data_IF_339008905884
#
_entry.id   IF_339008905884
#
_cell.length_a   1.000
_cell.length_b   1.000
_cell.length_c   1.000
_cell.angle_alpha   90.00
_cell.angle_beta   90.00
_cell.angle_gamma   90.00
#
_symmetry.space_group_name_H-M   'P 1'
#
loop_
_entity.id
_entity.type
_entity.pdbx_description
1 polymer ?
#
# COMPACT_ATOMS: atom_id res chain seq x y z
N UNK A 1 21.59 12.47 -12.27
CA UNK A 1 22.82 11.41 -12.15
C UNK A 1 22.93 10.53 -13.37
N UNK A 2 23.85 10.56 -13.86
CA UNK A 2 24.60 9.81 -14.81
C UNK A 2 23.55 8.47 -15.01
N UNK A 3 23.24 7.88 -14.40
CA UNK A 3 22.65 6.72 -13.87
C UNK A 3 20.86 6.51 -14.04
N UNK A 4 20.77 7.15 -14.40
CA UNK A 4 19.11 7.35 -14.60
C UNK A 4 18.50 7.68 -15.87
N UNK A 5 18.22 6.63 -16.84
CA UNK A 5 17.81 7.11 -18.34
C UNK A 5 16.01 7.11 -18.31
N UNK A 6 15.96 7.90 -18.88
CA UNK A 6 13.86 8.10 -19.34
C UNK A 6 13.96 7.61 -20.78
N UNK A 7 13.28 6.17 -21.01
CA UNK A 7 12.98 5.86 -21.72
C UNK A 7 11.06 5.86 -22.54
N UNK A 8 10.68 6.09 -23.39
CA UNK A 8 9.42 5.89 -23.94
C UNK A 8 9.38 4.32 -24.36
N UNK A 9 10.09 3.39 -24.38
CA UNK A 9 9.47 2.24 -25.00
C UNK A 9 9.85 1.05 -23.70
N UNK A 10 8.94 0.21 -23.54
CA UNK A 10 8.68 -0.70 -22.59
C UNK A 10 9.93 -1.84 -22.63
N UNK A 11 10.25 -2.27 -24.01
CA UNK A 11 10.92 -3.65 -24.24
C UNK A 11 12.66 -2.85 -24.61
N UNK A 12 12.83 -1.95 -24.54
CA UNK A 12 14.05 -1.02 -24.10
C UNK A 12 14.34 -0.55 -22.80
N UNK A 13 13.27 -0.28 -21.92
CA UNK A 13 13.72 0.25 -20.80
C UNK A 13 13.72 -1.53 -19.99
N UNK A 14 13.20 -2.31 -20.36
CA UNK A 14 13.00 -4.02 -19.31
C UNK A 14 14.35 -5.17 -19.79
N UNK A 15 14.49 -4.77 -21.14
CA UNK A 15 15.27 -6.01 -22.14
C UNK A 15 16.35 -6.29 -21.65
N UNK A 16 16.96 -5.70 -20.57
CA UNK A 16 18.54 -6.26 -19.81
C UNK A 16 18.59 -5.63 -18.37
N UNK A 17 16.70 -5.59 -17.65
CA UNK A 17 16.43 -5.33 -16.45
C UNK A 17 17.06 -6.84 -15.85
N UNK A 18 17.88 -6.28 -14.36
CA UNK A 18 17.75 -8.11 -13.39
C UNK A 18 16.25 -8.14 -12.71
N UNK A 19 15.85 -6.68 -12.22
CA UNK A 19 14.46 -6.06 -11.80
C UNK A 19 13.59 -4.94 -12.53
N UNK A 20 12.28 -5.31 -12.19
CA UNK A 20 11.37 -4.55 -12.81
C UNK A 20 10.52 -4.31 -11.42
N UNK A 21 10.05 -3.12 -10.82
CA UNK A 21 9.07 -2.68 -10.32
C UNK A 21 8.10 -1.84 -10.93
N UNK A 22 6.92 -2.08 -11.25
CA UNK A 22 5.76 -1.48 -11.86
C UNK A 22 5.15 -1.01 -10.50
N UNK A 23 4.51 0.35 -11.00
CA UNK A 23 3.57 1.33 -10.37
C UNK A 23 2.93 2.42 -10.99
N UNK A 24 2.63 1.58 -12.36
CA UNK A 24 1.27 2.44 -12.52
C UNK A 24 -0.09 2.11 -11.73
N UNK A 25 -1.08 2.95 -12.18
CA UNK A 25 -2.42 3.24 -11.54
C UNK A 25 -2.69 1.82 -10.80
N UNK A 26 -3.67 1.74 -9.41
CA UNK A 26 -4.42 0.58 -9.17
C UNK A 26 -5.27 0.33 -9.60
N UNK A 27 -5.45 -0.10 -10.92
CA UNK A 27 -6.55 -0.83 -12.22
C UNK A 27 -6.14 -2.29 -12.25
N UNK A 28 -6.64 -3.45 -11.76
CA UNK A 28 -6.78 -4.78 -11.97
C UNK A 28 -6.24 -5.18 -13.48
N UNK A 29 -7.04 -4.98 -14.53
CA UNK A 29 -6.66 -5.11 -16.00
C UNK A 29 -5.19 -4.59 -16.67
N UNK A 30 -4.98 -3.05 -16.02
CA UNK A 30 -3.89 -2.45 -16.46
C UNK A 30 -2.61 -3.34 -16.09
N UNK A 31 -2.74 -3.41 -14.73
CA UNK A 31 -1.50 -4.08 -14.08
C UNK A 31 -1.00 -5.93 -14.66
N UNK A 32 -2.34 -6.53 -15.13
CA UNK A 32 -2.34 -7.74 -15.57
C UNK A 32 -1.88 -7.77 -17.22
N UNK A 33 -2.25 -6.98 -18.40
CA UNK A 33 -1.59 -6.59 -18.90
C UNK A 33 -0.09 -6.07 -19.30
N UNK A 34 0.24 -5.13 -18.40
CA UNK A 34 1.63 -4.71 -17.90
C UNK A 34 2.34 -6.15 -17.43
N UNK A 35 2.09 -7.32 -16.45
CA UNK A 35 3.06 -8.23 -16.28
C UNK A 35 2.78 -9.12 -17.41
N UNK A 36 1.66 -9.41 -17.87
CA UNK A 36 1.98 -10.59 -19.51
C UNK A 36 3.05 -9.37 -20.34
N UNK A 37 3.48 -8.06 -20.50
CA UNK A 37 4.19 -7.84 -21.60
C UNK A 37 5.99 -7.83 -20.50
N UNK A 38 5.75 -7.77 -19.78
CA UNK A 38 6.78 -7.43 -19.04
C UNK A 38 7.21 -9.53 -18.93
N UNK A 39 6.71 -10.40 -18.61
CA UNK A 39 6.88 -11.72 -19.15
C UNK A 39 7.70 -12.04 -20.28
N UNK A 40 6.94 -11.41 -21.40
CA UNK A 40 7.52 -11.71 -22.67
C UNK A 40 8.75 -10.84 -22.89
N UNK A 41 9.11 -9.34 -22.28
CA UNK A 41 9.77 -8.73 -22.92
C UNK A 41 11.25 -8.77 -21.96
N UNK A 42 10.86 -8.98 -20.48
CA UNK A 42 11.84 -8.80 -19.70
C UNK A 42 13.07 -10.27 -19.51
N UNK A 43 14.18 -9.86 -19.34
CA UNK A 43 14.70 -11.33 -19.63
C UNK A 43 14.38 -12.45 -18.33
N UNK A 44 14.78 -13.61 -18.89
CA UNK A 44 14.15 -14.82 -18.34
C UNK A 44 14.49 -14.94 -16.22
N UNK A 45 15.49 -14.38 -16.68
CA UNK A 45 16.22 -14.38 -14.90
C UNK A 45 14.93 -12.98 -14.14
N UNK A 46 14.99 -12.24 -14.62
CA UNK A 46 14.36 -10.68 -13.93
C UNK A 46 13.26 -10.95 -13.22
N UNK A 47 13.53 -10.47 -12.17
CA UNK A 47 12.17 -10.55 -10.89
C UNK A 47 11.05 -9.14 -11.26
N UNK A 48 9.76 -9.42 -11.07
CA UNK A 48 8.72 -8.94 -11.78
C UNK A 48 8.02 -8.74 -10.30
N UNK A 49 8.56 -6.83 -9.68
CA UNK A 49 7.51 -6.45 -8.74
C UNK A 49 6.56 -5.65 -8.82
N UNK A 50 6.01 -5.62 -7.96
CA UNK A 50 4.67 -4.72 -7.72
C UNK A 50 4.41 -3.64 -6.66
N UNK A 51 3.99 -2.73 -7.19
CA UNK A 51 3.78 -1.34 -5.60
C UNK A 51 2.81 -1.44 -5.71
N UNK A 52 1.88 -2.44 -5.67
CA UNK A 52 0.24 -2.17 -4.94
C UNK A 52 0.35 -2.30 -4.12
N UNK A 53 -0.80 -1.59 -3.53
CA UNK A 53 -0.94 -1.13 -1.60
C UNK A 53 -1.96 -2.23 -1.64
N UNK A 54 -3.03 -2.54 -2.62
CA UNK A 54 -4.33 -3.48 -2.26
C UNK A 54 -4.75 -4.44 -2.52
N UNK A 55 -3.82 -4.74 -3.84
CA UNK A 55 -4.69 -6.08 -5.32
C UNK A 55 -3.70 -7.04 -4.55
N UNK A 56 -3.78 -8.27 -4.93
CA UNK A 56 -3.48 -9.40 -5.03
C UNK A 56 -2.17 -9.73 -5.40
N UNK A 57 -1.16 -9.74 -5.27
CA UNK A 57 -0.04 -10.45 -6.10
C UNK A 57 0.01 -11.85 -6.12
N UNK A 58 -1.03 -12.52 -5.75
CA UNK A 58 -1.49 -13.87 -7.13
C UNK A 58 -2.07 -13.50 -8.22
N UNK A 59 -2.61 -12.56 -8.08
CA UNK A 59 -3.70 -12.64 -9.28
C UNK A 59 -2.40 -11.63 -10.24
N UNK A 60 -2.09 -11.06 -9.32
CA UNK A 60 -1.02 -10.40 -10.93
C UNK A 60 -0.29 -11.18 -11.25
N UNK A 61 0.27 -12.06 -10.61
CA UNK A 61 1.54 -13.04 -10.96
C UNK A 61 0.95 -14.12 -11.88
N UNK A 62 -0.45 -14.29 -11.73
CA UNK A 62 -1.52 -14.81 -12.95
C UNK A 62 -1.00 -14.83 -14.42
N UNK A 63 -1.08 -13.18 -14.62
CA UNK A 63 -0.57 -12.97 -15.89
C UNK A 63 0.56 -13.18 -16.56
N UNK A 64 1.55 -13.80 -15.68
CA UNK A 64 2.51 -14.46 -16.04
C UNK A 64 2.92 -15.85 -15.94
N UNK A 65 3.68 -16.17 -17.04
CA UNK A 65 4.50 -17.70 -17.16
C UNK A 65 5.59 -18.06 -15.76
N UNK A 66 5.82 -17.37 -15.13
CA UNK A 66 7.18 -17.69 -14.12
C UNK A 66 6.29 -16.81 -12.56
N UNK A 67 5.04 -17.34 -12.41
CA UNK A 67 4.32 -16.66 -10.91
C UNK A 67 5.59 -16.95 -9.62
N UNK A 68 6.49 -17.68 -9.82
CA UNK A 68 8.11 -17.62 -9.09
C UNK A 68 8.64 -16.68 -8.78
N UNK A 69 8.81 -15.58 -9.36
CA UNK A 69 9.67 -14.40 -9.67
C UNK A 69 8.62 -13.28 -9.67
N UNK A 70 7.83 -12.92 -9.35
CA UNK A 70 6.87 -11.76 -9.18
C UNK A 70 6.42 -11.74 -7.24
N UNK A 71 7.05 -10.44 -6.77
CA UNK A 71 6.46 -10.12 -5.49
C UNK A 71 6.18 -9.17 -5.78
N UNK A 72 5.15 -8.88 -4.57
CA UNK A 72 4.74 -7.59 -4.03
C UNK A 72 6.21 -6.49 -3.62
N UNK A 73 5.94 -5.20 -3.74
CA UNK A 73 7.12 -4.35 -3.20
C UNK A 73 6.56 -2.86 -3.33
N UNK A 74 5.97 -2.99 -1.82
CA UNK A 74 5.08 -1.89 -1.34
C UNK A 74 5.94 -1.04 -0.63
N UNK A 75 6.00 0.24 -1.35
CA UNK A 75 7.10 1.88 -0.96
C UNK A 75 6.01 2.57 -0.85
N UNK A 76 6.07 3.33 0.21
CA UNK A 76 5.56 4.32 0.55
C UNK A 76 6.08 5.77 0.34
N UNK A 77 4.98 6.11 0.23
CA UNK A 77 4.97 8.08 -0.15
C UNK A 77 5.47 9.10 0.95
N UNK A 78 6.40 10.11 0.90
CA UNK A 78 7.42 10.16 -0.09
C UNK A 78 8.48 8.73 -0.23
N UNK A 79 9.03 8.23 -1.53
CA UNK A 79 9.86 7.30 -1.48
C UNK A 79 10.69 7.26 -1.06
N UNK A 80 11.52 8.47 -0.94
CA UNK A 80 12.96 9.04 -0.81
C UNK A 80 12.85 9.12 0.48
N UNK A 81 12.04 9.47 1.12
CA UNK A 81 12.35 9.59 2.65
C UNK A 81 11.80 8.39 3.38
N UNK A 82 10.71 7.65 3.44
CA UNK A 82 9.99 6.95 4.05
C UNK A 82 10.99 5.40 4.05
N UNK A 83 11.27 5.12 5.10
CA UNK A 83 12.07 3.74 4.59
C UNK A 83 11.88 2.24 4.89
N UNK A 84 10.51 2.53 4.94
CA UNK A 84 10.01 0.83 5.20
C UNK A 84 9.77 0.32 3.77
N UNK A 85 9.47 -0.74 3.30
CA UNK A 85 9.98 -1.49 2.01
C UNK A 85 9.00 -2.43 2.47
N UNK A 86 7.71 -3.43 2.06
CA UNK A 86 7.01 -4.24 2.70
C UNK A 86 6.87 -5.38 1.32
N UNK A 87 7.46 -6.19 1.60
CA UNK A 87 7.74 -7.42 0.40
C UNK A 87 6.52 -8.40 1.01
N UNK A 88 5.70 -8.37 -0.22
CA UNK A 88 4.76 -9.11 -0.05
C UNK A 88 4.84 -10.36 -1.25
N UNK A 89 4.84 -11.70 -0.63
CA UNK A 89 5.17 -13.20 -1.23
C UNK A 89 3.65 -13.49 -1.40
N UNK A 90 3.26 -14.07 -2.33
CA UNK A 90 2.40 -15.10 -2.09
C UNK A 90 2.40 -16.50 -2.55
N UNK A 91 1.85 -17.73 -2.22
CA UNK A 91 2.36 -19.09 -2.33
C UNK A 91 3.42 -19.16 -3.32
N UNK A 92 3.31 -18.94 -4.70
CA UNK A 92 4.43 -19.70 -5.95
C UNK A 92 5.29 -18.65 -5.49
N UNK A 93 5.64 -17.73 -4.93
CA UNK A 93 7.09 -16.56 -5.33
C UNK A 93 7.95 -17.48 -3.99
N UNK A 94 9.18 -18.00 -5.38
CA UNK A 94 10.39 -18.50 -4.43
C UNK A 94 11.21 -17.68 -3.68
N UNK A 95 11.91 -18.55 -2.72
CA UNK A 95 12.55 -17.72 -1.80
C UNK A 95 14.00 -17.34 -2.29
N UNK A 96 13.99 -17.55 -3.47
CA UNK A 96 15.42 -16.66 -4.21
C UNK A 96 14.97 -15.47 -4.85
N UNK A 97 13.11 -15.57 -4.94
CA UNK A 97 12.79 -14.07 -5.38
C UNK A 97 12.72 -13.27 -4.52
N UNK A 98 12.82 -13.31 -3.13
CA UNK A 98 12.19 -13.02 -1.70
C UNK A 98 13.78 -12.71 -1.70
N UNK A 99 14.46 -13.30 -1.52
CA UNK A 99 16.04 -12.98 -0.95
C UNK A 99 16.65 -11.75 -1.77
N UNK A 100 16.72 -11.88 -3.06
CA UNK A 100 16.50 -10.77 -3.94
C UNK A 100 16.10 -9.28 -4.32
N UNK A 101 14.52 -9.29 -3.86
CA UNK A 101 14.14 -8.21 -3.12
C UNK A 101 14.45 -7.38 -1.80
N UNK A 102 15.03 -8.51 -0.63
CA UNK A 102 15.45 -7.85 0.47
C UNK A 102 16.72 -7.19 -0.47
N UNK A 103 17.91 -7.83 -0.89
CA UNK A 103 19.27 -7.43 -1.18
C UNK A 103 18.66 -5.86 -1.78
N UNK A 104 17.55 -6.14 -2.89
CA UNK A 104 17.38 -4.72 -3.68
C UNK A 104 17.08 -3.30 -2.38
N UNK A 105 15.84 -3.78 -1.75
CA UNK A 105 15.45 -2.79 -0.78
C UNK A 105 16.68 -2.16 0.31
N UNK A 106 17.58 -3.45 0.67
CA UNK A 106 18.33 -2.96 1.14
C UNK A 106 19.38 -1.95 0.98
N UNK A 107 20.24 -2.02 -0.62
CA UNK A 107 20.56 -1.82 -1.58
C UNK A 107 19.94 -0.09 -1.89
N UNK A 108 18.56 -0.42 -1.62
CA UNK A 108 18.09 1.65 -1.66
C UNK A 108 17.79 1.74 -0.29
N UNK A 109 18.42 1.62 0.71
CA UNK A 109 18.58 1.93 2.20
C UNK A 109 17.17 2.11 2.77
N UNK A 110 16.47 0.88 2.41
CA UNK A 110 15.04 0.69 2.87
C UNK A 110 15.42 -0.60 3.87
N UNK A 111 14.24 -0.47 5.28
CA UNK A 111 14.51 -1.51 6.14
C UNK A 111 13.11 -2.60 5.50
N UNK A 112 13.52 -3.84 5.11
CA UNK A 112 12.46 -4.67 4.64
C UNK A 112 11.49 -5.38 5.71
N UNK A 113 10.51 -5.89 5.65
CA UNK A 113 9.57 -7.01 6.25
C UNK A 113 9.20 -8.10 5.08
N UNK A 114 8.89 -8.57 5.80
CA UNK A 114 8.20 -9.55 4.44
C UNK A 114 7.05 -10.31 5.05
N UNK A 115 5.60 -10.25 4.35
CA UNK A 115 4.63 -10.17 4.63
C UNK A 115 4.37 -11.33 3.53
N UNK A 116 2.91 -12.14 4.08
CA UNK A 116 1.89 -12.54 2.94
C UNK A 116 0.78 -12.01 2.10
N UNK A 117 0.86 -12.07 1.11
CA UNK A 117 -0.47 -11.76 0.18
C UNK A 117 -1.73 -11.62 0.74
N UNK A 118 -2.01 -10.99 1.31
CA UNK A 118 -3.34 -11.02 2.49
C UNK A 118 -4.21 -10.17 2.21
N UNK A 119 -5.16 -9.67 2.12
CA UNK A 119 -5.63 -8.15 1.89
C UNK A 119 -5.48 -7.33 3.29
N UNK A 120 -4.74 -6.04 2.36
CA UNK A 120 -4.40 -4.91 3.38
C UNK A 120 -2.85 -5.37 3.82
N UNK A 121 -2.32 -6.16 3.55
CA UNK A 121 -0.67 -6.79 3.72
C UNK A 121 -0.87 -6.28 5.34
N UNK A 122 0.29 -5.97 5.84
CA UNK A 122 0.20 -5.99 7.69
C UNK A 122 0.39 -4.08 7.54
N UNK A 123 0.44 -3.68 7.05
CA UNK A 123 1.08 -1.95 7.45
C UNK A 123 -0.59 -1.44 6.70
N UNK A 124 -1.35 -1.17 5.66
CA UNK A 124 -2.12 -1.24 5.72
C UNK A 124 -3.80 -1.66 6.17
N UNK A 125 -3.56 -2.85 6.61
CA UNK A 125 -4.86 -3.87 7.62
C UNK A 125 -4.70 -3.10 9.55
N UNK A 126 -3.50 -2.78 9.77
CA UNK A 126 -3.36 -1.93 10.88
C UNK A 126 -3.19 -0.76 11.00
N UNK A 127 -2.92 -0.32 10.21
CA UNK A 127 -3.09 1.50 9.69
C UNK A 127 -4.74 1.71 9.59
N UNK A 128 -5.63 1.27 8.94
CA UNK A 128 -6.54 1.46 8.96
C UNK A 128 -7.89 0.73 10.49
N UNK A 129 -7.69 -0.27 10.50
CA UNK A 129 -8.03 -0.89 11.35
C UNK A 129 -8.18 0.59 13.39
N UNK A 130 -7.05 0.45 13.13
CA UNK A 130 -6.88 1.69 14.38
C UNK A 130 -7.00 3.25 14.32
N UNK A 131 -7.18 3.13 12.49
CA UNK A 131 -8.16 4.51 12.16
C UNK A 131 -9.64 4.53 12.61
N UNK A 132 -10.01 3.37 12.47
CA UNK A 132 -11.65 3.12 12.30
C UNK A 132 -12.04 3.04 13.65
N UNK A 133 -10.96 2.48 15.10
CA UNK A 133 -11.32 2.29 16.20
C UNK A 133 -11.45 3.58 16.82
N UNK A 134 -10.28 4.52 16.59
CA UNK A 134 -10.46 5.52 16.70
C UNK A 134 -11.74 7.00 15.96
N UNK A 135 -11.94 6.69 15.12
CA UNK A 135 -13.42 7.14 14.21
C UNK A 135 -14.69 6.78 15.65
N UNK A 136 -14.63 5.51 16.09
CA UNK A 136 -15.51 5.13 17.02
C UNK A 136 -15.51 5.58 17.86
N UNK A 137 -14.37 5.55 18.85
CA UNK A 137 -14.36 6.46 20.16
C UNK A 137 -14.52 8.08 19.96
N UNK A 138 -14.47 8.61 18.92
CA UNK A 138 -14.82 10.02 18.54
C UNK A 138 -16.52 10.25 18.67
N UNK A 139 -16.88 9.20 17.60
CA UNK A 139 -18.50 8.90 17.87
C UNK A 139 -19.02 8.35 18.94
N UNK A 140 -18.45 7.57 19.80
CA UNK A 140 -19.36 7.54 20.81
C UNK A 140 -18.96 8.33 22.14
N UNK A 141 -18.12 9.50 21.86
CA UNK A 141 -18.63 10.64 22.47
C UNK A 141 -16.84 10.50 23.95
N UNK A 142 -16.32 9.40 23.78
CA UNK A 142 -15.02 8.86 24.78
C UNK A 142 -14.13 10.08 24.58
N UNK A 143 -13.62 10.60 23.60
CA UNK A 143 -12.92 11.94 24.06
C UNK A 143 -12.77 12.62 22.84
N UNK A 144 -12.26 14.09 22.27
CA UNK A 144 -12.12 15.06 21.45
C UNK A 144 -11.32 14.43 20.47
N UNK A 145 -11.35 14.52 19.35
CA UNK A 145 -10.13 14.30 18.31
C UNK A 145 -8.85 14.44 18.30
N UNK A 146 -8.59 15.96 18.84
CA UNK A 146 -7.17 16.41 19.71
C UNK A 146 -6.43 15.08 20.71
N UNK A 147 -7.60 14.48 21.56
CA UNK A 147 -7.34 13.98 23.09
C UNK A 147 -7.05 12.23 22.66
N UNK A 148 -7.51 12.08 21.66
CA UNK A 148 -7.73 10.43 20.92
C UNK A 148 -6.17 10.23 20.32
N UNK A 149 -6.01 11.45 19.69
CA UNK A 149 -4.60 11.66 18.74
C UNK A 149 -3.39 11.56 19.79
N UNK A 150 -3.50 12.83 20.77
CA UNK A 150 -2.77 12.61 22.13
C UNK A 150 -2.46 11.36 22.86
N UNK A 151 -3.43 10.94 23.00
CA UNK A 151 -3.24 9.53 23.47
C UNK A 151 -2.21 8.58 23.04
N UNK A 152 -2.33 8.60 21.56
CA UNK A 152 -1.83 7.84 20.84
C UNK A 152 -0.15 8.21 20.23
N UNK A 153 -0.19 9.58 20.59
CA UNK A 153 1.17 10.04 20.45
C UNK A 153 2.13 9.84 21.69
N UNK A 154 1.92 10.69 22.60
CA UNK A 154 2.14 10.40 23.50
C UNK A 154 2.32 8.86 24.40
N UNK A 155 1.18 8.26 24.73
CA UNK A 155 1.32 7.18 25.16
C UNK A 155 1.65 5.82 24.59
N UNK A 156 1.80 5.77 23.52
CA UNK A 156 2.54 5.15 22.74
C UNK A 156 3.52 5.22 21.90
N UNK A 157 3.70 6.72 22.07
CA UNK A 157 4.84 7.29 20.76
C UNK A 157 4.60 7.25 19.68
N UNK A 158 3.60 6.78 19.27
CA UNK A 158 2.97 7.27 17.50
C UNK A 158 3.61 8.90 17.48
N UNK A 159 4.59 8.61 16.13
CA UNK A 159 4.54 9.60 15.21
C UNK A 159 3.62 11.17 15.12
N UNK A 160 2.51 10.45 14.80
CA UNK A 160 1.52 11.19 14.42
C UNK A 160 -0.02 10.45 15.22
N UNK A 161 -0.75 11.12 15.79
CA UNK A 161 -2.07 10.43 15.60
C UNK A 161 -3.16 9.45 14.83
N UNK A 162 -3.82 8.59 14.81
CA UNK A 162 -4.72 8.02 14.15
C UNK A 162 -5.69 8.66 13.41
N UNK A 163 -6.76 9.55 13.81
CA UNK A 163 -7.36 10.59 12.80
C UNK A 163 -6.68 11.86 12.37
N UNK A 164 -5.25 11.93 13.02
CA UNK A 164 -4.85 12.95 11.91
C UNK A 164 -3.92 12.54 10.90
N UNK A 165 -3.79 11.19 10.68
CA UNK A 165 -3.54 10.45 9.66
C UNK A 165 -4.08 9.91 8.77
N UNK A 166 -5.31 9.60 9.52
CA UNK A 166 -6.84 9.41 8.09
C UNK A 166 -6.94 10.46 7.69
N UNK A 167 -6.98 12.10 8.04
CA UNK A 167 -6.85 13.45 7.42
C UNK A 167 -5.77 13.33 6.54
N UNK A 168 -4.50 12.86 6.92
CA UNK A 168 -3.66 13.02 5.76
C UNK A 168 -3.86 11.95 4.53
N UNK A 169 -4.22 10.48 4.48
CA UNK A 169 -4.24 9.86 3.90
C UNK A 169 -5.37 9.90 3.10
N UNK A 170 -6.73 10.56 2.95
CA UNK A 170 -7.91 10.71 2.87
C UNK A 170 -9.31 9.57 3.46
N UNK A 171 -9.60 9.79 3.74
CA UNK A 171 -11.01 9.70 4.46
C UNK A 171 -11.85 8.74 3.66
N UNK A 172 -11.90 8.92 2.24
CA UNK A 172 -12.33 8.33 0.91
C UNK A 172 -11.25 6.88 0.94
N UNK A 173 -9.76 7.19 0.89
CA UNK A 173 -9.23 5.91 0.58
C UNK A 173 -9.33 5.00 1.90
N UNK A 174 -9.06 5.52 2.83
CA UNK A 174 -9.30 4.82 4.08
C UNK A 174 -10.35 4.21 4.08
N UNK A 175 -11.82 4.66 3.82
CA UNK A 175 -13.51 3.94 3.93
C UNK A 175 -12.94 3.08 2.40
N UNK A 176 -12.84 2.98 1.44
CA UNK A 176 -12.54 2.32 0.45
C UNK A 176 -11.34 0.89 0.55
N UNK A 177 -10.61 0.85 1.21
CA UNK A 177 -9.22 0.27 2.35
C UNK A 177 -10.80 -1.10 2.81
N UNK A 178 -11.19 -0.15 3.87
CA UNK A 178 -11.93 -1.09 4.87
C UNK A 178 -12.80 -1.89 4.34
N UNK A 179 -14.31 -1.17 2.77
CA UNK A 179 -15.05 -1.62 2.47
C UNK A 179 -14.07 -2.80 1.79
N UNK A 180 -12.70 -3.08 0.97
CA UNK A 180 -12.02 -3.93 0.78
C UNK A 180 -11.96 -5.10 1.82
N UNK A 181 -11.23 -4.25 2.80
CA UNK A 181 -11.09 -5.92 3.99
C UNK A 181 -12.06 -6.58 4.04
N UNK A 182 -13.69 -5.58 4.36
CA UNK A 182 -14.79 -6.20 4.69
C UNK A 182 -15.13 -7.01 3.96
N UNK A 183 -14.86 -6.84 2.50
CA UNK A 183 -15.73 -7.89 1.16
C UNK A 183 -14.39 -9.59 1.52
N UNK A 184 -13.33 -8.87 1.33
CA UNK A 184 -11.99 -9.98 1.01
C UNK A 184 -12.11 -10.93 2.53
N UNK A 185 -12.25 -11.01 3.95
CA UNK A 185 -12.53 -11.69 5.12
C UNK A 185 -13.81 -11.82 5.21
N UNK A 186 -15.00 -11.39 4.40
CA UNK A 186 -16.56 -11.24 4.91
C UNK A 186 -16.34 -11.41 6.33
N UNK A 187 -16.03 -9.95 7.12
CA UNK A 187 -16.23 -9.83 8.39
C UNK A 187 -16.37 -8.32 8.80
N UNK A 188 -17.24 -8.14 9.59
CA UNK A 188 -18.10 -6.69 9.45
C UNK A 188 -17.15 -5.96 10.59
N UNK A 189 -16.07 -6.33 11.48
CA UNK A 189 -14.98 -5.87 12.27
C UNK A 189 -14.48 -4.81 11.23
N UNK A 190 -14.24 -5.25 9.93
CA UNK A 190 -13.71 -4.28 8.73
C UNK A 190 -14.76 -2.99 8.18
N UNK A 191 -15.96 -3.66 8.79
CA UNK A 191 -17.25 -2.21 8.49
C UNK A 191 -16.49 -0.91 8.69
N UNK A 192 -16.48 -0.04 7.08
CA UNK A 192 -15.88 1.51 7.86
C UNK A 192 -17.33 1.99 8.59
N UNK A 193 -16.99 2.68 9.79
CA UNK A 193 -17.71 3.61 10.85
C UNK A 193 -18.55 4.81 9.96
N UNK A 194 -19.34 4.57 10.40
CA UNK A 194 -20.69 4.99 10.05
C UNK A 194 -20.31 6.76 9.54
N UNK A 195 -19.47 7.34 10.90
CA UNK A 195 -19.46 8.69 10.75
C UNK A 195 -17.81 8.70 9.78
N UNK A 196 -17.33 8.10 9.48
CA UNK A 196 -16.76 8.18 8.48
C UNK A 196 -17.13 8.15 6.68
N UNK A 197 -18.30 7.27 6.60
CA UNK A 197 -19.67 7.55 5.62
C UNK A 197 -20.05 8.78 5.49
N UNK A 198 -20.46 9.25 6.74
CA UNK A 198 -21.21 10.70 6.56
C UNK A 198 -20.08 11.65 5.90
N UNK A 199 -18.64 11.53 6.60
CA UNK A 199 -17.89 12.94 6.55
C UNK A 199 -17.61 12.78 4.54
N UNK A 200 -16.78 11.20 4.45
CA UNK A 200 -16.87 11.13 3.07
C UNK A 200 -17.95 11.74 1.91
N UNK A 201 -19.70 11.45 2.44
CA UNK A 201 -20.44 12.08 2.00
C UNK A 201 -20.60 13.69 1.58
N UNK A 202 -20.49 14.46 2.84
CA UNK A 202 -19.71 15.60 2.67
C UNK A 202 -18.82 16.19 2.08
N UNK A 203 -18.06 15.29 1.26
CA UNK A 203 -16.73 15.91 1.14
C UNK A 203 -15.69 16.07 2.29
N UNK A 204 -15.64 16.03 3.25
CA UNK A 204 -14.74 16.24 4.19
C UNK A 204 -13.59 14.96 3.97
N UNK A 205 -12.35 15.36 3.12
CA UNK A 205 -11.44 14.26 3.18
C UNK A 205 -10.36 14.19 3.40
N UNK A 206 -10.20 14.59 4.73
CA UNK A 206 -8.97 15.38 5.09
C UNK A 206 -8.23 16.71 4.51
N UNK A 207 -6.67 16.24 4.67
CA UNK A 207 -6.14 17.36 3.92
C UNK A 207 -5.94 17.93 3.06
N UNK A 208 -6.23 16.87 2.13
CA UNK A 208 -6.76 17.09 0.17
C UNK A 208 -8.18 17.64 0.01
N UNK A 209 -9.15 17.82 0.81
CA UNK A 209 -10.27 18.97 0.92
C UNK A 209 -10.06 19.95 1.95
N UNK A 210 -9.14 20.22 2.75
CA UNK A 210 -8.88 21.58 3.54
C UNK A 210 -9.55 21.13 4.98
N UNK A 211 -10.76 19.51 4.68
CA UNK A 211 -10.99 19.33 5.80
C UNK A 211 -11.26 18.19 5.92
N UNK A 212 -11.52 17.44 7.07
CA UNK A 212 -11.33 16.31 7.81
C UNK A 212 -11.73 16.26 9.52
N UNK A 213 -11.27 15.27 10.09
CA UNK A 213 -11.19 15.47 11.43
C UNK A 213 -10.92 16.43 12.43
N UNK A 214 -9.66 17.33 11.31
CA UNK A 214 -9.52 18.86 11.72
C UNK A 214 -9.19 19.20 10.43
N UNK A 215 -9.09 20.80 10.98
CA UNK A 215 -9.23 21.67 9.67
C UNK A 215 -7.27 21.52 9.33
N UNK A 216 -7.57 21.94 8.19
CA UNK A 216 -5.95 21.76 7.24
C UNK A 216 -5.94 23.33 6.84
N UNK A 217 -4.68 23.76 6.62
CA UNK A 217 -4.49 25.17 6.06
C UNK A 217 -3.87 25.08 4.60
#
# INVERSE_FOLDING_TARGET
SSRLHAVGDMAEAVGKADMVIEAVPEIPDLKHSIFSDLDRLAPAHAILGTNTSSLSIADIAAATSRPEQVIGMHFFNPVPIMKLLELVRHDSTSDATVAAAETAGVAMGKTTILVKDVPGFATSRLGVVLGNEAIRMLADGVASAEDIDTAMVLGYKHPMGPLKLTDLVGLDVRRDILLNLQRSFNDDRYAPHPLLEEMVAKGHLGQKSGQGFFEWN
#
